data_IF_620992204948
#
_entry.id   IF_620992204948
#
_cell.length_a   1.000
_cell.length_b   1.000
_cell.length_c   1.000
_cell.angle_alpha   90.00
_cell.angle_beta   90.00
_cell.angle_gamma   90.00
#
_symmetry.space_group_name_H-M   'P 1'
#
loop_
_entity.id
_entity.type
_entity.pdbx_description
1 polymer ?
#
# COMPACT_ATOMS: atom_id res chain seq x y z
N UNK A 1 15.80 -6.34 -18.82
CA UNK A 1 15.12 -7.22 -18.24
C UNK A 1 14.13 -7.71 -19.14
N UNK A 2 14.78 -9.55 -19.88
CA UNK A 2 13.36 -9.69 -20.85
C UNK A 2 12.00 -10.10 -20.74
N UNK A 3 11.56 -9.43 -21.23
CA UNK A 3 9.88 -10.03 -20.49
C UNK A 3 9.57 -11.97 -20.07
N UNK A 4 9.09 -12.00 -19.29
CA UNK A 4 8.44 -13.49 -18.77
C UNK A 4 8.16 -13.79 -19.74
N UNK A 5 8.68 -15.31 -19.90
CA UNK A 5 8.07 -16.19 -20.74
C UNK A 5 6.44 -17.48 -20.44
N UNK A 6 5.44 -16.37 -21.18
CA UNK A 6 4.46 -17.29 -20.86
C UNK A 6 4.72 -19.02 -20.35
N UNK A 7 3.77 -19.18 -19.01
CA UNK A 7 4.24 -20.36 -18.14
C UNK A 7 3.20 -21.31 -19.58
N UNK A 8 4.20 -23.04 -18.97
CA UNK A 8 3.43 -23.72 -19.57
C UNK A 8 2.24 -24.39 -19.69
N UNK A 9 1.60 -23.99 -18.80
CA UNK A 9 0.38 -24.07 -17.81
C UNK A 9 -0.75 -22.65 -17.80
N UNK A 10 -1.65 -22.79 -18.51
CA UNK A 10 -2.71 -21.81 -18.50
C UNK A 10 -3.28 -21.74 -16.61
N UNK A 11 -1.82 -20.60 -15.96
CA UNK A 11 -2.54 -20.75 -14.25
C UNK A 11 -2.54 -18.97 -14.02
N UNK A 12 -3.55 -18.71 -13.89
CA UNK A 12 -3.70 -17.11 -14.28
C UNK A 12 -3.09 -16.69 -12.55
N UNK A 13 -3.51 -17.30 -11.25
CA UNK A 13 -2.58 -17.28 -10.78
C UNK A 13 -0.99 -16.89 -10.62
N UNK A 14 -0.60 -18.14 -11.24
CA UNK A 14 0.93 -17.72 -11.61
C UNK A 14 1.87 -16.94 -12.48
N UNK A 15 1.15 -16.88 -13.22
CA UNK A 15 0.71 -15.57 -14.44
C UNK A 15 0.98 -14.25 -13.54
N UNK A 16 -0.46 -13.84 -12.81
CA UNK A 16 -0.08 -12.78 -12.18
C UNK A 16 1.28 -12.68 -11.00
N UNK A 17 1.51 -13.71 -10.20
CA UNK A 17 2.64 -13.54 -9.30
C UNK A 17 3.94 -13.42 -10.18
N UNK A 18 4.04 -13.95 -11.16
CA UNK A 18 5.51 -13.74 -12.20
C UNK A 18 5.68 -12.47 -12.70
N UNK A 19 4.09 -12.04 -13.25
CA UNK A 19 4.15 -10.90 -14.07
C UNK A 19 3.92 -9.59 -13.77
N UNK A 20 3.12 -9.83 -12.02
CA UNK A 20 2.79 -8.57 -11.49
C UNK A 20 4.15 -7.43 -11.50
N UNK A 21 4.11 -5.84 -11.45
CA UNK A 21 5.07 -5.13 -11.29
C UNK A 21 4.46 -4.21 -10.20
N UNK A 22 5.01 -2.98 -9.62
CA UNK A 22 5.25 -2.24 -9.34
C UNK A 22 4.88 -0.47 -10.01
N UNK A 23 3.86 -0.28 -9.91
CA UNK A 23 3.91 0.65 -10.48
C UNK A 23 4.14 2.18 -9.76
N UNK A 24 4.61 3.23 -10.30
CA UNK A 24 5.07 4.23 -9.60
C UNK A 24 3.57 5.47 -9.18
N UNK A 25 3.58 5.71 -7.87
CA UNK A 25 2.22 6.12 -7.48
C UNK A 25 2.07 7.58 -8.29
N UNK A 26 3.21 8.14 -8.84
CA UNK A 26 3.08 9.08 -9.67
C UNK A 26 2.14 9.10 -11.00
N UNK A 27 2.79 8.19 -11.81
CA UNK A 27 2.01 7.49 -13.04
C UNK A 27 0.60 7.35 -12.72
N UNK A 28 0.08 7.16 -11.26
CA UNK A 28 -1.44 6.41 -11.14
C UNK A 28 -2.79 7.28 -11.81
N UNK A 29 -3.67 7.06 -12.28
CA UNK A 29 -4.81 8.17 -12.92
C UNK A 29 -5.61 7.12 -12.22
N UNK A 30 -7.25 8.08 -12.17
CA UNK A 30 -8.30 7.66 -12.11
C UNK A 30 -8.85 6.74 -13.42
N UNK A 31 -9.66 5.78 -12.82
CA UNK A 31 -10.51 5.47 -11.47
C UNK A 31 -9.81 4.90 -10.62
N UNK A 32 -9.43 5.17 -9.28
CA UNK A 32 -9.57 4.22 -8.16
C UNK A 32 -10.81 3.11 -7.64
N UNK A 33 -10.30 2.18 -7.22
CA UNK A 33 -11.03 1.01 -6.81
C UNK A 33 -12.36 1.51 -6.22
N UNK A 34 -13.59 1.20 -6.64
CA UNK A 34 -14.74 1.13 -6.02
C UNK A 34 -14.63 0.47 -4.39
N UNK A 35 -15.92 1.13 -3.59
CA UNK A 35 -15.70 0.49 -2.51
C UNK A 35 -15.84 -0.79 -1.77
N UNK A 36 -16.63 -1.24 -2.78
CA UNK A 36 -16.81 -2.70 -2.94
C UNK A 36 -15.86 -3.70 -3.61
N UNK A 37 -14.65 -3.23 -4.19
CA UNK A 37 -13.58 -3.64 -4.49
C UNK A 37 -12.03 -3.36 -3.73
N UNK A 38 -12.45 -1.86 -3.07
CA UNK A 38 -11.47 -1.93 -1.69
C UNK A 38 -11.26 -2.43 -0.94
N UNK A 39 -12.90 -3.08 -0.44
CA UNK A 39 -13.47 -4.14 0.70
C UNK A 39 -12.48 -5.08 0.09
N UNK A 40 -12.84 -5.84 -0.94
CA UNK A 40 -12.26 -7.18 -1.18
C UNK A 40 -10.63 -7.06 -1.22
N UNK A 41 -9.62 -5.80 -1.36
CA UNK A 41 -8.37 -5.63 -1.83
C UNK A 41 -7.94 -5.96 -0.01
N UNK A 42 -8.91 -5.09 0.62
CA UNK A 42 -8.98 -5.74 2.28
C UNK A 42 -8.67 -7.06 3.06
N UNK A 43 -9.59 -7.03 2.39
CA UNK A 43 -10.05 -8.89 2.89
C UNK A 43 -9.38 -9.30 2.74
N UNK A 44 -8.09 -9.31 1.18
CA UNK A 44 -7.22 -10.47 0.69
C UNK A 44 -6.07 -9.78 1.78
N UNK A 45 -5.89 -9.28 2.26
CA UNK A 45 -4.42 -8.17 3.06
C UNK A 45 -5.04 -9.13 4.41
N UNK A 46 -6.12 -9.43 4.75
CA UNK A 46 -6.32 -10.43 5.97
C UNK A 46 -6.25 -11.50 5.76
N UNK A 47 -5.68 -12.62 4.40
CA UNK A 47 -5.34 -13.78 4.59
C UNK A 47 -4.36 -13.98 4.15
N UNK A 48 -3.25 -13.98 5.36
CA UNK A 48 -2.79 -14.16 5.38
C UNK A 48 -1.64 -15.34 6.42
N UNK A 49 -0.58 -15.81 6.66
CA UNK A 49 -0.04 -16.22 7.56
C UNK A 49 0.27 -15.30 8.84
N UNK A 50 -0.40 -15.70 9.95
CA UNK A 50 -0.68 -14.76 11.21
C UNK A 50 -0.31 -15.69 13.07
N UNK A 51 0.97 -15.88 13.34
CA UNK A 51 1.25 -16.74 14.39
C UNK A 51 0.12 -16.25 15.36
N UNK A 52 -0.51 -17.31 16.02
CA UNK A 52 -1.52 -17.05 16.95
C UNK A 52 -2.72 -16.46 16.26
N UNK A 53 -3.08 -16.02 15.61
CA UNK A 53 -3.97 -14.67 14.83
C UNK A 53 -4.32 -14.08 15.68
N UNK A 54 -2.91 -13.24 15.95
CA UNK A 54 -3.42 -11.96 16.73
C UNK A 54 -3.73 -10.60 15.80
N UNK A 55 -3.47 -10.59 14.53
CA UNK A 55 -4.12 -9.45 13.73
C UNK A 55 -3.31 -8.24 13.46
N UNK A 56 -1.73 -8.11 13.83
CA UNK A 56 -1.37 -6.69 14.19
C UNK A 56 -0.58 -6.54 13.09
N UNK A 57 -1.92 -5.82 12.46
CA UNK A 57 -2.18 -4.89 11.90
C UNK A 57 -3.40 -3.95 11.97
N UNK A 58 -3.46 -2.49 11.40
CA UNK A 58 -5.04 -2.16 11.08
C UNK A 58 -5.01 -1.21 9.70
N UNK A 59 -5.94 -0.74 9.27
CA UNK A 59 -5.92 -0.25 7.86
C UNK A 59 -6.44 1.52 8.62
N UNK A 60 -6.01 2.75 7.33
CA UNK A 60 -6.53 3.85 7.27
C UNK A 60 -6.38 3.82 5.99
N UNK A 61 -7.55 4.35 5.57
CA UNK A 61 -7.52 4.46 4.19
C UNK A 61 -7.76 6.06 3.82
N UNK A 62 -7.17 6.48 2.66
CA UNK A 62 -7.84 7.94 2.15
C UNK A 62 -8.26 7.98 0.80
N UNK A 63 -9.11 8.35 0.57
CA UNK A 63 -10.05 8.40 -0.15
C UNK A 63 -10.46 10.08 -0.56
N UNK A 64 -10.74 10.52 -1.59
CA UNK A 64 -11.03 11.93 -1.70
C UNK A 64 -10.30 13.16 -1.54
N UNK A 65 -11.04 14.15 -0.47
CA UNK A 65 -10.15 15.35 -0.13
C UNK A 65 -9.64 14.68 1.43
N UNK A 66 -9.96 13.45 1.28
CA UNK A 66 -9.21 12.67 2.89
C UNK A 66 -7.42 12.76 2.81
N UNK A 67 -6.85 12.88 1.36
CA UNK A 67 -5.72 12.80 0.92
C UNK A 67 -4.80 14.17 0.76
N UNK A 68 -5.82 15.11 0.52
CA UNK A 68 -5.33 16.42 0.66
C UNK A 68 -5.18 17.17 1.98
N UNK A 69 -5.98 16.84 2.66
CA UNK A 69 -6.29 17.05 4.01
C UNK A 69 -4.79 16.53 4.38
N UNK A 70 -4.54 15.28 4.55
CA UNK A 70 -3.52 14.56 5.28
C UNK A 70 -2.08 15.22 4.43
N UNK A 71 -2.00 15.61 3.08
CA UNK A 71 -1.45 16.46 2.17
C UNK A 71 -0.77 17.59 3.44
N UNK A 72 -1.71 18.24 3.63
CA UNK A 72 -1.55 19.52 4.55
C UNK A 72 -1.03 19.50 5.77
N UNK A 73 -0.82 18.13 6.69
CA UNK A 73 -0.52 17.99 7.74
C UNK A 73 1.07 17.72 7.35
N UNK A 74 1.71 16.57 6.50
CA UNK A 74 2.10 16.54 5.75
C UNK A 74 3.60 17.84 5.50
N UNK A 75 2.61 18.97 5.17
CA UNK A 75 3.54 20.16 4.76
C UNK A 75 3.73 20.87 5.97
N UNK A 76 3.12 20.82 6.51
CA UNK A 76 3.36 21.16 8.30
C UNK A 76 4.50 20.81 8.95
N UNK A 77 4.38 19.06 9.22
CA UNK A 77 5.31 18.65 9.46
C UNK A 77 6.91 18.69 8.69
N UNK A 78 6.61 18.86 7.65
CA UNK A 78 8.16 19.04 6.68
C UNK A 78 8.43 20.50 6.76
N UNK A 79 7.51 21.57 7.05
CA UNK A 79 7.98 23.02 7.86
C UNK A 79 8.70 22.92 9.16
N UNK A 80 8.15 22.51 9.98
CA UNK A 80 8.29 22.09 11.32
C UNK A 80 9.68 21.35 11.37
N UNK A 81 10.07 20.60 10.26
CA UNK A 81 11.58 19.59 10.63
C UNK A 81 12.25 20.31 9.84
N UNK A 82 12.17 21.38 9.08
CA UNK A 82 13.20 21.58 8.09
C UNK A 82 12.59 22.93 7.73
N UNK A 83 13.04 24.43 9.12
CA UNK A 83 11.76 25.40 8.47
C UNK A 83 12.37 26.14 7.54
N UNK A 84 13.49 25.69 6.63
CA UNK A 84 14.54 26.43 5.54
C UNK A 84 14.09 25.70 4.57
N UNK A 85 13.47 24.57 4.23
CA UNK A 85 12.60 24.00 2.82
C UNK A 85 12.30 24.73 2.00
N UNK A 86 12.36 24.40 1.03
CA UNK A 86 11.89 25.19 -0.26
C UNK A 86 10.40 24.86 -0.56
N UNK A 87 10.08 25.94 -0.97
CA UNK A 87 8.58 25.80 -1.39
C UNK A 87 8.31 24.16 -2.30
N UNK A 88 9.13 24.03 -3.04
CA UNK A 88 9.27 22.59 -4.14
C UNK A 88 9.11 21.51 -2.85
N UNK A 89 10.02 21.70 -2.19
CA UNK A 89 10.30 20.59 -1.05
C UNK A 89 8.48 20.21 -0.47
N UNK A 90 8.08 21.58 -0.15
CA UNK A 90 7.00 21.42 0.58
C UNK A 90 5.85 20.76 0.18
N UNK A 91 5.83 21.60 -1.45
CA UNK A 91 4.52 20.98 -2.32
C UNK A 91 4.46 19.29 -2.59
N UNK A 92 5.78 18.89 -2.58
CA UNK A 92 6.38 17.47 -2.59
C UNK A 92 6.17 16.46 -1.89
N UNK A 93 5.99 17.24 -0.16
CA UNK A 93 5.64 16.20 1.17
C UNK A 93 4.08 16.76 0.68
N UNK A 94 3.61 17.96 0.54
CA UNK A 94 1.85 17.67 0.48
C UNK A 94 1.29 16.64 -0.70
N UNK A 95 1.92 16.76 -1.18
CA UNK A 95 1.22 15.92 -3.04
C UNK A 95 1.50 14.27 -2.84
N UNK A 96 2.37 13.68 -1.67
CA UNK A 96 2.27 12.40 -1.78
C UNK A 96 1.09 11.39 -1.76
N UNK A 97 0.00 12.35 -0.73
CA UNK A 97 -0.81 11.20 -0.88
C UNK A 97 -2.10 11.31 -2.38
N UNK A 98 -1.64 12.10 -2.87
CA UNK A 98 -2.69 12.86 -3.79
C UNK A 98 -2.25 12.37 -4.78
N UNK A 99 -0.88 11.62 -5.02
CA UNK A 99 -0.71 11.10 -6.51
C UNK A 99 -1.26 9.47 -6.92
N UNK A 100 -2.27 9.13 -6.08
CA UNK A 100 -3.41 8.02 -6.25
C UNK A 100 -4.37 7.99 -5.86
N UNK A 101 -5.22 7.30 -6.69
CA UNK A 101 -6.77 7.59 -6.26
C UNK A 101 -7.15 6.91 -4.80
N UNK A 102 -6.55 6.09 -4.29
CA UNK A 102 -6.69 5.82 -3.24
C UNK A 102 -5.35 5.24 -2.56
N UNK A 103 -4.84 5.50 -0.84
CA UNK A 103 -3.81 5.50 -0.45
C UNK A 103 -4.11 4.61 0.69
N UNK A 104 -3.80 3.27 1.19
CA UNK A 104 -4.14 2.65 1.83
C UNK A 104 -2.93 2.60 3.00
N UNK A 105 -2.87 3.19 4.22
CA UNK A 105 -1.31 3.02 5.60
C UNK A 105 -1.66 1.87 5.93
N UNK A 106 -0.88 0.72 5.77
CA UNK A 106 -1.04 -0.58 6.73
C UNK A 106 -0.34 -0.40 8.19
N UNK A 107 -0.45 0.18 9.15
CA UNK A 107 0.04 0.25 10.42
C UNK A 107 0.34 -1.47 11.08
N UNK A 108 1.57 -1.16 10.84
CA UNK A 108 2.20 -2.59 11.96
C UNK A 108 2.08 -2.21 13.45
N UNK A 109 0.74 -3.08 13.90
CA UNK A 109 0.42 -3.03 15.30
C UNK A 109 1.15 -4.13 16.13
N UNK A 110 2.42 -3.85 16.38
CA UNK A 110 3.49 -5.21 17.02
C UNK A 110 2.93 -5.19 18.65
N UNK A 111 2.94 -6.02 19.27
CA UNK A 111 2.35 -6.67 20.72
C UNK A 111 3.27 -7.19 21.43
N UNK A 112 3.72 -6.86 22.28
CA UNK A 112 4.72 -7.45 23.05
C UNK A 112 3.99 -8.78 23.87
N UNK A 113 4.67 -10.09 23.94
CA UNK A 113 4.08 -11.44 24.23
C UNK A 113 4.71 -12.28 23.92
N UNK A 114 4.15 -13.96 23.75
CA UNK A 114 4.42 -14.98 23.38
C UNK A 114 4.84 -14.80 22.15
N UNK A 115 4.51 -14.20 21.05
CA UNK A 115 4.90 -13.98 19.32
C UNK A 115 5.86 -13.27 19.38
N UNK A 116 6.96 -13.65 18.78
CA UNK A 116 8.38 -12.58 18.50
C UNK A 116 7.63 -11.45 17.59
N UNK A 117 8.13 -10.33 17.84
CA UNK A 117 7.85 -9.25 17.17
C UNK A 117 8.22 -9.00 16.07
N UNK A 118 9.46 -10.13 15.35
CA UNK A 118 9.29 -10.13 14.18
C UNK A 118 9.04 -10.59 13.41
N UNK A 119 7.87 -11.72 13.82
CA UNK A 119 6.64 -12.41 13.03
C UNK A 119 5.86 -11.33 12.74
N UNK A 120 5.61 -11.00 13.70
CA UNK A 120 4.10 -9.66 13.48
C UNK A 120 4.54 -8.80 12.59
N UNK A 121 5.54 -8.16 12.63
CA UNK A 121 6.22 -7.08 11.87
C UNK A 121 6.10 -7.73 9.97
N UNK A 122 6.63 -9.06 9.55
CA UNK A 122 6.79 -10.27 8.82
C UNK A 122 4.98 -10.14 8.42
N UNK A 123 3.81 -10.61 9.57
CA UNK A 123 2.67 -10.72 8.80
C UNK A 123 2.46 -9.19 8.51
N UNK A 124 2.67 -8.23 8.81
CA UNK A 124 2.01 -7.37 8.41
C UNK A 124 2.41 -6.41 6.57
N UNK A 125 3.89 -7.67 6.44
CA UNK A 125 4.63 -6.98 5.21
C UNK A 125 3.87 -7.93 4.32
N UNK A 126 3.36 -9.11 4.70
CA UNK A 126 2.43 -9.81 4.21
C UNK A 126 0.86 -9.48 3.44
N UNK A 127 0.50 -8.95 4.16
CA UNK A 127 -0.47 -7.98 4.52
C UNK A 127 -0.78 -7.37 3.11
N UNK A 128 0.40 -6.81 2.95
CA UNK A 128 0.31 -5.48 1.77
C UNK A 128 1.05 -5.87 0.72
N UNK A 129 1.51 -7.06 1.03
CA UNK A 129 1.92 -8.21 -0.73
C UNK A 129 0.64 -8.46 -1.24
N UNK A 130 -0.22 -9.16 -0.45
CA UNK A 130 -1.53 -9.59 -0.77
C UNK A 130 -2.67 -8.28 -1.22
N UNK A 131 -2.19 -7.38 -0.38
CA UNK A 131 -3.47 -6.60 -1.05
C UNK A 131 -2.54 -5.80 -2.42
N UNK A 132 -1.27 -6.10 -2.75
CA UNK A 132 -0.98 -5.76 -4.09
C UNK A 132 -1.08 -6.82 -5.32
N UNK A 133 -1.31 -7.77 -4.77
CA UNK A 133 -1.75 -8.93 -6.09
C UNK A 133 -3.05 -8.83 -5.94
N UNK A 134 -4.11 -8.65 -4.89
CA UNK A 134 -5.57 -8.19 -5.44
C UNK A 134 -6.01 -7.22 -6.00
N UNK A 135 -5.11 -5.94 -5.62
CA UNK A 135 -5.08 -4.79 -6.64
C UNK A 135 -5.11 -5.42 -7.87
N UNK A 136 -4.16 -5.72 -8.30
CA UNK A 136 -3.56 -6.17 -9.65
C UNK A 136 -4.50 -7.66 -10.34
N UNK A 137 -5.59 -8.43 -9.46
CA UNK A 137 -6.31 -9.12 -9.97
C UNK A 137 -7.62 -8.31 -10.14
N UNK A 138 -7.61 -7.64 -9.90
CA UNK A 138 -8.86 -6.43 -10.15
C UNK A 138 -8.23 -5.18 -11.24
N UNK A 139 -7.28 -5.79 -11.54
CA UNK A 139 -6.62 -4.65 -13.03
C UNK A 139 -5.96 -3.20 -12.59
N UNK A 140 -6.24 -3.32 -11.54
CA UNK A 140 -5.05 -2.00 -11.17
C UNK A 140 -4.13 -1.53 -10.83
N UNK A 141 -2.86 -0.62 -10.66
CA UNK A 141 -1.86 -0.68 -10.52
C UNK A 141 -2.02 -0.60 -9.10
N UNK A 142 -0.50 -1.00 -8.49
CA UNK A 142 -0.53 -0.45 -7.03
C UNK A 142 1.22 -0.49 -6.65
N UNK A 143 1.44 -0.09 -5.91
CA UNK A 143 3.08 0.25 -5.23
C UNK A 143 2.82 0.10 -3.46
N UNK A 144 3.60 -0.46 -3.14
CA UNK A 144 3.87 -0.22 -1.70
C UNK A 144 5.20 0.13 -1.67
N UNK A 145 4.93 1.39 -0.22
CA UNK A 145 6.18 2.20 0.03
C UNK A 145 6.09 2.38 1.87
N UNK A 146 7.02 2.92 2.16
CA UNK A 146 7.44 3.16 3.66
C UNK A 146 8.43 4.59 3.28
N UNK A 147 7.62 5.34 4.45
CA UNK A 147 8.21 6.38 4.71
C UNK A 147 8.06 7.38 6.10
#
# INVERSE_FOLDING_TARGET
MSDPQPLPNDNPMLDLLLTRRSAKAIDMTPPGPTSAESELILRAGHRVPDHGKLGPWRFILFEGEARSQFGEILRRVATDNEPNADEKKLTFEADRFTRAPLVVAVVSKVEPGKIPEWEQVLSAGAVCQNMLVAAHALGYAAQWLTE
#
